data_IF_533620916903
#
_entry.id   IF_533620916903
#
_cell.length_a   1.000
_cell.length_b   1.000
_cell.length_c   1.000
_cell.angle_alpha   90.00
_cell.angle_beta   90.00
_cell.angle_gamma   90.00
#
_symmetry.space_group_name_H-M   'P 1'
#
loop_
_entity.id
_entity.type
_entity.pdbx_description
1 polymer ?
#
# COMPACT_ATOMS: atom_id res chain seq x y z
N UNK A 1 -26.87 2.89 -31.27
CA UNK A 1 -26.14 2.42 -29.96
C UNK A 1 -25.03 3.39 -29.70
N UNK A 2 -25.60 4.56 -28.52
CA UNK A 2 -25.31 5.74 -28.41
C UNK A 2 -24.32 5.41 -27.28
N UNK A 3 -22.84 5.56 -26.96
CA UNK A 3 -21.83 5.17 -25.78
C UNK A 3 -22.32 6.65 -24.81
N UNK A 4 -22.44 6.05 -23.49
CA UNK A 4 -22.96 7.12 -22.44
C UNK A 4 -21.67 7.79 -22.39
N UNK A 5 -21.26 8.82 -23.23
CA UNK A 5 -20.16 9.73 -22.96
C UNK A 5 -20.20 10.73 -21.86
N UNK A 6 -21.49 10.96 -21.31
CA UNK A 6 -21.83 11.60 -20.25
C UNK A 6 -22.43 11.21 -18.78
N UNK A 7 -21.82 9.99 -18.24
CA UNK A 7 -21.67 9.77 -17.01
C UNK A 7 -20.83 10.31 -15.84
N UNK A 8 -21.46 11.49 -14.84
CA UNK A 8 -20.73 11.85 -14.08
C UNK A 8 -19.09 11.13 -13.47
N UNK A 9 -17.75 11.95 -14.16
CA UNK A 9 -16.58 10.92 -13.79
C UNK A 9 -16.71 11.00 -11.85
N UNK A 10 -15.99 9.88 -11.67
CA UNK A 10 -15.55 9.86 -9.96
C UNK A 10 -14.39 10.78 -9.70
N UNK A 11 -14.47 11.86 -8.46
CA UNK A 11 -13.14 12.88 -8.34
C UNK A 11 -12.31 11.94 -7.96
N UNK A 12 -11.97 10.73 -7.82
CA UNK A 12 -10.72 10.17 -7.33
C UNK A 12 -10.28 9.46 -8.50
N UNK A 13 -11.06 9.46 -9.39
CA UNK A 13 -10.37 8.80 -11.25
C UNK A 13 -9.80 10.16 -11.10
N UNK A 14 -10.48 11.36 -11.44
CA UNK A 14 -9.88 12.79 -11.92
C UNK A 14 -8.29 12.82 -10.87
N UNK A 15 -8.47 12.62 -9.31
CA UNK A 15 -7.02 12.55 -9.05
C UNK A 15 -5.94 12.03 -9.29
N UNK A 16 -6.16 10.65 -9.39
CA UNK A 16 -5.28 9.46 -9.95
C UNK A 16 -4.87 10.04 -11.06
N UNK A 17 -5.73 10.91 -12.43
CA UNK A 17 -5.24 10.95 -14.00
C UNK A 17 -4.19 12.22 -13.78
N UNK A 18 -4.71 13.13 -12.53
CA UNK A 18 -3.99 14.32 -12.20
C UNK A 18 -2.59 14.44 -11.84
N UNK A 19 -2.89 12.77 -10.88
CA UNK A 19 -1.45 12.99 -10.53
C UNK A 19 -0.52 11.98 -11.59
N UNK A 20 -1.01 11.45 -12.40
CA UNK A 20 -0.57 10.52 -13.52
C UNK A 20 0.54 11.40 -14.30
N UNK A 21 0.15 12.75 -14.61
CA UNK A 21 0.19 14.09 -15.47
C UNK A 21 0.77 15.08 -15.04
N UNK A 22 1.55 15.01 -13.32
CA UNK A 22 1.83 15.64 -12.70
C UNK A 22 3.17 15.71 -12.46
N UNK A 23 4.47 15.77 -13.46
CA UNK A 23 5.91 16.21 -13.26
C UNK A 23 6.31 16.02 -12.65
N UNK A 24 5.70 16.99 -11.50
CA UNK A 24 6.84 17.51 -9.54
C UNK A 24 6.58 15.86 -9.44
N UNK A 25 6.48 14.63 -9.85
CA UNK A 25 6.55 13.36 -8.82
C UNK A 25 7.70 12.73 -9.52
N UNK A 26 8.62 13.79 -10.95
CA UNK A 26 9.33 13.02 -11.66
C UNK A 26 11.01 12.57 -10.63
N UNK A 27 10.99 13.51 -9.73
CA UNK A 27 12.59 13.61 -9.14
C UNK A 27 12.18 12.04 -8.20
N UNK A 28 11.34 11.69 -7.80
CA UNK A 28 10.85 10.60 -6.99
C UNK A 28 10.26 9.57 -7.34
N UNK A 29 9.89 9.56 -9.00
CA UNK A 29 9.93 8.27 -9.80
C UNK A 29 11.57 8.17 -9.95
N UNK A 30 12.53 8.61 -10.36
CA UNK A 30 14.25 8.33 -10.22
C UNK A 30 14.82 7.73 -9.42
N UNK A 31 13.92 8.48 -7.72
CA UNK A 31 14.31 7.89 -6.89
C UNK A 31 14.27 6.56 -6.61
N UNK A 32 13.00 6.14 -6.47
CA UNK A 32 12.68 4.94 -6.10
C UNK A 32 12.80 4.04 -7.26
N UNK A 33 13.43 4.44 -8.71
CA UNK A 33 13.82 3.77 -9.65
C UNK A 33 15.37 3.60 -9.26
N UNK A 34 15.61 4.37 -8.53
CA UNK A 34 17.49 3.72 -7.96
C UNK A 34 16.99 2.29 -7.25
N UNK A 35 16.33 2.48 -6.18
CA UNK A 35 16.37 1.36 -5.50
C UNK A 35 15.69 0.11 -6.44
N UNK A 36 15.00 -0.02 -7.49
CA UNK A 36 14.41 -0.50 -8.05
C UNK A 36 15.42 -1.12 -9.16
N UNK A 37 16.15 -0.71 -9.98
CA UNK A 37 17.40 -1.39 -10.64
C UNK A 37 18.08 -2.09 -9.41
N UNK A 38 18.40 -1.46 -8.30
CA UNK A 38 19.61 -2.80 -7.83
C UNK A 38 18.30 -3.93 -7.43
N UNK A 39 17.33 -4.13 -7.26
CA UNK A 39 16.51 -5.22 -7.11
C UNK A 39 16.34 -6.01 -8.52
N UNK A 40 16.39 -5.29 -9.50
CA UNK A 40 16.60 -5.61 -10.78
C UNK A 40 18.07 -6.30 -10.86
N UNK A 41 19.13 -6.03 -10.48
CA UNK A 41 20.33 -6.50 -10.46
C UNK A 41 20.53 -7.83 -9.76
N UNK A 42 19.27 -8.19 -9.36
CA UNK A 42 19.26 -9.87 -8.64
C UNK A 42 17.80 -10.18 -9.46
N UNK A 43 18.29 -11.01 -10.44
CA UNK A 43 16.96 -11.24 -11.27
C UNK A 43 15.79 -12.54 -10.62
N UNK A 44 16.89 -13.63 -9.57
CA UNK A 44 16.16 -14.62 -9.25
C UNK A 44 15.10 -13.72 -7.89
N UNK A 45 16.05 -13.11 -7.37
CA UNK A 45 15.30 -12.41 -6.06
C UNK A 45 14.36 -11.27 -6.70
N UNK A 46 13.71 -10.62 -8.00
CA UNK A 46 13.02 -9.84 -8.35
C UNK A 46 12.10 -10.59 -9.37
N UNK A 47 12.44 -11.85 -9.85
CA UNK A 47 11.22 -12.78 -9.99
C UNK A 47 10.48 -13.35 -8.99
N UNK A 48 11.30 -13.60 -7.78
CA UNK A 48 10.76 -14.19 -6.51
C UNK A 48 9.76 -13.35 -6.12
N UNK A 49 10.19 -12.21 -6.09
CA UNK A 49 9.32 -10.90 -4.99
C UNK A 49 8.41 -10.43 -5.98
N UNK A 50 8.31 -10.12 -7.10
CA UNK A 50 7.06 -10.44 -8.66
C UNK A 50 6.21 -11.40 -8.16
N UNK A 51 6.43 -12.74 -7.94
CA UNK A 51 5.52 -13.94 -7.73
C UNK A 51 5.37 -14.64 -9.23
N UNK A 52 6.92 -14.79 -9.60
CA UNK A 52 7.01 -15.93 -10.71
C UNK A 52 6.71 -17.20 -10.53
N UNK A 53 7.01 -17.90 -9.29
CA UNK A 53 7.08 -19.12 -8.85
C UNK A 53 5.50 -18.94 -8.34
N UNK A 54 4.27 -18.29 -8.07
CA UNK A 54 3.37 -18.15 -7.51
C UNK A 54 2.26 -18.13 -8.62
N UNK A 55 2.68 -17.50 -9.90
CA UNK A 55 1.89 -17.52 -11.23
C UNK A 55 0.87 -16.10 -11.25
N UNK A 56 1.17 -15.65 -9.93
CA UNK A 56 0.19 -14.03 -10.02
C UNK A 56 1.07 -13.08 -9.22
N UNK A 57 0.90 -11.96 -9.57
CA UNK A 57 1.61 -10.47 -8.65
C UNK A 57 1.56 -11.02 -7.28
N UNK A 58 2.57 -11.24 -6.63
CA UNK A 58 2.87 -11.28 -5.16
C UNK A 58 2.56 -10.21 -4.04
N UNK A 59 2.26 -8.83 -4.60
CA UNK A 59 1.87 -7.61 -4.41
C UNK A 59 0.73 -7.63 -3.40
N UNK A 60 -0.43 -7.85 -4.66
CA UNK A 60 -1.53 -7.70 -3.73
C UNK A 60 -2.20 -9.05 -3.18
N UNK A 61 -1.78 -10.06 -3.55
CA UNK A 61 -1.66 -11.21 -2.52
C UNK A 61 -1.34 -11.00 -0.95
N UNK A 62 -0.28 -10.61 -1.15
CA UNK A 62 0.56 -10.11 0.57
C UNK A 62 -0.31 -9.06 1.43
N UNK A 63 -0.58 -7.96 0.26
CA UNK A 63 -1.51 -6.87 0.84
C UNK A 63 -2.62 -7.46 2.08
N UNK A 64 -3.17 -8.43 1.19
CA UNK A 64 -4.12 -8.67 2.42
C UNK A 64 -4.12 -8.93 4.04
N UNK A 65 -2.90 -10.09 4.17
CA UNK A 65 -2.08 -10.06 5.46
C UNK A 65 -1.83 -8.56 6.50
N UNK A 66 -1.44 -8.14 5.82
CA UNK A 66 -1.35 -6.46 6.80
C UNK A 66 -2.82 -5.93 7.09
N UNK A 67 -3.33 -5.83 5.75
CA UNK A 67 -4.70 -4.97 5.85
C UNK A 67 -5.70 -5.87 6.32
N UNK A 68 -5.61 -7.18 6.55
CA UNK A 68 -6.68 -8.30 7.38
C UNK A 68 -5.92 -8.38 8.92
N UNK A 69 -4.68 -8.29 9.27
CA UNK A 69 -4.64 -7.64 10.63
C UNK A 69 -4.72 -6.28 11.47
N UNK A 70 -4.74 -5.46 10.32
CA UNK A 70 -4.80 -4.13 10.94
C UNK A 70 -6.67 -3.59 10.92
N UNK A 71 -7.58 -4.22 9.79
CA UNK A 71 -8.59 -4.39 10.27
C UNK A 71 -9.32 -4.70 11.25
N UNK A 72 -8.79 -6.35 11.65
CA UNK A 72 -9.25 -6.69 13.10
C UNK A 72 -8.79 -6.05 14.00
N UNK A 73 -7.25 -5.83 14.48
CA UNK A 73 -6.93 -4.58 15.75
C UNK A 73 -8.33 -3.98 15.49
N UNK A 74 -8.72 -2.94 14.67
CA UNK A 74 -9.00 -1.66 14.64
C UNK A 74 -10.67 -2.44 14.64
N UNK A 75 -11.39 -3.27 14.45
CA UNK A 75 -12.50 -3.97 15.08
C UNK A 75 -12.71 -4.38 16.66
N UNK A 76 -11.51 -4.64 17.04
CA UNK A 76 -10.80 -4.89 18.57
C UNK A 76 -11.17 -3.75 19.30
N UNK A 77 -10.33 -2.94 18.63
CA UNK A 77 -10.80 -1.51 19.54
C UNK A 77 -12.11 -1.05 19.60
N UNK A 78 -12.59 -1.20 18.51
CA UNK A 78 -13.97 -0.30 18.44
C UNK A 78 -15.28 -0.99 19.20
N UNK A 79 -15.22 -2.79 19.23
CA UNK A 79 -16.55 -3.49 19.32
C UNK A 79 -15.58 -4.68 19.92
N UNK A 80 -14.70 -5.07 20.48
CA UNK A 80 -14.26 -5.81 20.91
C UNK A 80 -14.42 -6.01 22.66
N UNK A 81 -14.75 -7.13 23.05
CA UNK A 81 -14.91 -7.16 24.77
C UNK A 81 -13.44 -6.35 25.57
N UNK A 82 -13.97 -5.99 26.79
CA UNK A 82 -12.67 -5.70 27.83
C UNK A 82 -11.84 -6.95 27.87
N UNK A 83 -10.16 -6.54 27.61
CA UNK A 83 -9.36 -7.13 28.19
C UNK A 83 -8.68 -7.53 26.04
N UNK A 84 -9.24 -6.80 24.90
CA UNK A 84 -8.90 -7.34 23.74
C UNK A 84 -7.56 -6.50 23.45
N UNK A 85 -7.06 -5.88 24.27
CA UNK A 85 -5.72 -4.58 23.75
C UNK A 85 -4.68 -5.39 23.29
N UNK A 86 -4.18 -6.62 23.86
CA UNK A 86 -3.44 -7.37 23.46
C UNK A 86 -3.37 -8.11 22.23
N UNK A 87 -4.71 -8.66 22.36
CA UNK A 87 -4.99 -8.99 20.65
C UNK A 87 -4.31 -8.07 19.98
N UNK A 88 -5.20 -6.81 20.05
CA UNK A 88 -5.55 -5.67 19.17
C UNK A 88 -3.82 -5.20 19.10
N UNK A 89 -3.22 -5.44 19.60
CA UNK A 89 -1.57 -5.06 20.16
C UNK A 89 -0.82 -5.48 18.91
N UNK A 90 -0.71 -6.85 19.11
CA UNK A 90 -0.20 -8.45 18.54
C UNK A 90 -0.38 -8.39 16.88
N UNK A 91 -1.92 -7.99 16.75
CA UNK A 91 -2.23 -7.54 15.29
C UNK A 91 -1.75 -6.50 14.26
N UNK A 92 -1.73 -5.48 15.77
CA UNK A 92 -1.40 -3.89 14.52
C UNK A 92 0.19 -4.36 14.14
N UNK A 93 1.10 -5.49 15.26
CA UNK A 93 2.45 -5.66 14.54
C UNK A 93 2.67 -6.83 14.26
N UNK A 94 2.18 -7.76 13.83
CA UNK A 94 1.66 -8.55 13.00
C UNK A 94 1.35 -7.78 11.44
N UNK A 95 0.86 -7.00 11.24
CA UNK A 95 0.84 -6.35 10.08
C UNK A 95 2.08 -5.29 9.77
N UNK A 96 2.47 -4.84 10.83
CA UNK A 96 3.84 -3.71 10.96
C UNK A 96 5.19 -4.86 10.01
N UNK A 97 4.77 -6.00 10.44
CA UNK A 97 5.97 -6.43 10.03
C UNK A 97 5.74 -7.59 8.92
N UNK A 98 4.22 -8.08 8.94
CA UNK A 98 3.94 -8.12 6.90
C UNK A 98 4.10 -7.21 5.83
N UNK A 99 3.87 -5.92 6.47
CA UNK A 99 4.21 -4.87 5.30
C UNK A 99 5.63 -4.92 4.95
N UNK A 100 7.07 -4.87 5.18
CA UNK A 100 7.66 -5.10 4.48
C UNK A 100 7.83 -6.57 3.62
N UNK A 101 7.74 -7.69 3.38
CA UNK A 101 7.75 -8.29 2.48
C UNK A 101 6.49 -7.55 1.09
N UNK A 102 5.86 -7.48 1.85
CA UNK A 102 4.46 -6.61 0.70
C UNK A 102 5.22 -5.46 0.21
N UNK A 103 5.62 -4.65 0.61
CA UNK A 103 6.55 -3.38 0.37
C UNK A 103 7.44 -3.69 -1.03
N UNK A 104 8.47 -4.76 -0.36
CA UNK A 104 9.58 -5.22 -1.52
C UNK A 104 9.02 -6.04 -2.63
N UNK A 105 7.43 -7.05 -2.42
CA UNK A 105 6.74 -6.98 -3.89
C UNK A 105 6.17 -6.04 -4.91
N UNK A 106 6.06 -4.59 -4.04
CA UNK A 106 5.14 -3.72 -4.60
C UNK A 106 6.27 -3.25 -5.28
N UNK A 107 7.51 -2.63 -5.11
CA UNK A 107 8.93 -2.31 -5.73
C UNK A 107 9.30 -2.98 -6.33
N UNK A 108 8.77 -4.60 -7.04
CA UNK A 108 9.15 -5.72 -7.62
C UNK A 108 8.61 -5.29 -9.28
N UNK A 109 7.33 -4.78 -8.69
CA UNK A 109 5.80 -4.68 -9.34
C UNK A 109 6.03 -3.46 -10.02
N UNK A 110 6.19 -2.43 -9.04
CA UNK A 110 6.59 -1.15 -9.57
C UNK A 110 7.90 -0.66 -10.65
N UNK A 111 8.95 -1.42 -10.08
CA UNK A 111 9.60 -1.61 -11.39
C UNK A 111 9.22 -2.12 -12.94
N UNK A 112 8.56 -3.48 -13.31
CA UNK A 112 7.63 -3.52 -14.12
C UNK A 112 7.08 -2.69 -14.84
N UNK A 113 6.15 -1.57 -14.44
CA UNK A 113 5.66 -0.83 -15.03
C UNK A 113 6.39 0.25 -15.81
N UNK A 114 5.65 -0.29 -17.28
CA UNK A 114 5.93 0.43 -18.93
C UNK A 114 6.04 1.64 -18.94
N UNK A 115 4.79 2.39 -18.72
CA UNK A 115 4.89 3.83 -18.59
C UNK A 115 5.33 4.73 -17.37
N UNK A 116 5.60 5.89 -17.62
CA UNK A 116 6.06 6.78 -16.56
C UNK A 116 4.94 7.50 -15.74
N UNK A 117 4.04 7.66 -16.49
CA UNK A 117 2.60 7.81 -15.83
C UNK A 117 2.19 7.06 -14.54
N UNK A 118 2.34 5.85 -15.17
CA UNK A 118 1.92 4.87 -14.17
C UNK A 118 2.75 4.50 -12.54
N UNK A 119 4.47 5.25 -13.18
CA UNK A 119 4.74 5.33 -11.95
C UNK A 119 5.27 6.08 -10.97
N UNK A 120 4.31 7.53 -11.18
CA UNK A 120 3.87 8.39 -10.70
C UNK A 120 2.83 8.32 -9.85
N UNK A 121 1.42 7.66 -10.29
CA UNK A 121 0.90 7.24 -9.22
C UNK A 121 1.53 6.24 -8.30
N UNK A 122 2.22 5.69 -8.82
CA UNK A 122 2.62 4.29 -8.24
C UNK A 122 3.90 5.03 -6.39
N UNK A 123 4.59 6.08 -7.57
CA UNK A 123 5.57 6.58 -5.83
C UNK A 123 4.46 7.05 -5.26
N UNK A 124 3.20 7.95 -5.11
CA UNK A 124 1.94 8.37 -4.03
C UNK A 124 1.17 7.38 -3.87
N UNK A 125 1.40 6.42 -4.20
CA UNK A 125 0.60 4.73 -3.79
C UNK A 125 1.87 4.41 -2.35
N UNK A 126 2.85 4.42 -3.01
CA UNK A 126 4.26 3.88 -1.81
C UNK A 126 4.05 5.40 -0.54
N UNK A 127 4.28 6.56 -1.21
CA UNK A 127 4.18 7.49 0.18
C UNK A 127 3.30 7.15 1.07
N UNK A 128 1.78 7.04 0.30
CA UNK A 128 0.56 6.98 1.65
C UNK A 128 1.08 5.71 2.34
N UNK A 129 0.96 4.34 1.80
CA UNK A 129 1.47 3.24 2.25
C UNK A 129 2.71 3.59 3.37
N UNK A 130 3.36 4.21 2.73
CA UNK A 130 5.10 4.43 4.09
C UNK A 130 4.31 5.49 5.12
N UNK A 131 3.72 6.46 4.90
CA UNK A 131 3.10 7.25 6.15
C UNK A 131 2.07 6.22 7.01
N UNK A 132 1.02 5.13 6.26
CA UNK A 132 0.22 4.69 6.87
C UNK A 132 0.96 3.60 7.58
N UNK A 133 2.36 2.89 7.22
CA UNK A 133 3.38 2.22 8.22
C UNK A 133 3.97 2.81 8.95
N UNK A 134 4.26 4.05 8.97
CA UNK A 134 4.84 4.93 10.47
C UNK A 134 4.04 5.01 10.80
N UNK A 135 2.15 4.99 10.96
CA UNK A 135 1.26 5.72 11.81
C UNK A 135 0.69 4.19 12.62
N UNK A 136 0.77 3.12 11.86
CA UNK A 136 0.93 1.67 12.49
C UNK A 136 1.87 1.16 13.64
N UNK A 137 3.53 1.58 13.46
CA UNK A 137 4.61 1.63 13.57
C UNK A 137 4.11 2.48 15.08
N UNK A 138 3.76 3.47 14.69
CA UNK A 138 3.54 4.16 16.12
C UNK A 138 2.27 4.12 16.94
N UNK A 139 1.15 3.31 16.60
CA UNK A 139 0.70 2.82 17.04
C UNK A 139 1.14 1.70 17.93
N UNK A 140 1.67 0.56 17.56
CA UNK A 140 2.36 -0.60 17.93
C UNK A 140 2.87 0.00 19.26
N UNK A 141 4.13 1.09 19.14
CA UNK A 141 5.02 1.55 19.99
C UNK A 141 3.94 1.97 21.14
N UNK A 142 3.29 2.54 20.90
CA UNK A 142 2.24 3.34 22.17
C UNK A 142 1.03 2.35 22.77
N UNK A 143 1.05 1.46 22.03
CA UNK A 143 -0.07 0.21 22.32
C UNK A 143 1.19 -0.75 23.82
N UNK A 144 2.34 -0.57 22.90
CA UNK A 144 3.05 -1.72 23.74
C UNK A 144 3.91 -0.71 25.63
N UNK A 145 3.38 0.48 25.08
CA UNK A 145 3.62 1.02 26.47
C UNK A 145 2.27 1.55 27.06
N UNK A 146 1.32 0.98 26.91
CA UNK A 146 0.16 0.59 27.82
C UNK A 146 -0.44 1.69 27.22
N UNK A 147 -0.56 2.61 26.19
CA UNK A 147 -1.36 3.84 25.77
C UNK A 147 -2.20 3.21 24.65
N UNK A 148 -3.04 2.34 25.11
CA UNK A 148 -4.38 1.63 24.05
C UNK A 148 -4.49 2.62 23.49
N UNK A 149 -5.48 3.46 23.88
CA UNK A 149 -6.31 4.82 23.34
C UNK A 149 -6.04 5.51 22.25
N UNK A 150 -4.26 5.99 22.87
CA UNK A 150 -3.39 6.58 21.54
C UNK A 150 -3.09 6.29 20.62
N UNK A 151 -2.84 4.24 20.87
CA UNK A 151 -2.74 3.41 20.08
C UNK A 151 -4.09 3.10 18.93
N UNK A 152 -5.00 2.91 19.58
CA UNK A 152 -6.16 2.91 18.57
C UNK A 152 -6.65 4.10 17.47
N UNK A 153 -6.15 5.38 17.96
CA UNK A 153 -6.66 6.56 16.99
C UNK A 153 -5.43 6.15 15.98
N UNK A 154 -4.34 6.11 16.34
CA UNK A 154 -3.16 6.03 15.51
C UNK A 154 -3.38 4.97 14.14
N UNK A 155 -3.81 3.93 15.05
CA UNK A 155 -4.08 3.08 13.88
C UNK A 155 -5.30 3.18 12.96
N UNK A 156 -6.11 4.24 13.65
CA UNK A 156 -7.32 4.61 12.58
C UNK A 156 -7.03 5.59 11.78
N UNK A 157 -5.65 6.29 12.08
CA UNK A 157 -4.95 7.29 11.05
C UNK A 157 -4.49 6.61 9.96
N UNK A 158 -4.10 5.32 10.06
CA UNK A 158 -3.49 4.50 9.57
C UNK A 158 -4.16 3.85 8.56
N UNK A 159 -5.30 3.41 9.08
CA UNK A 159 -6.27 2.95 8.48
C UNK A 159 -6.81 3.52 6.94
N UNK A 160 -6.91 4.84 7.78
CA UNK A 160 -7.35 6.07 6.70
C UNK A 160 -6.35 6.38 5.59
N UNK A 161 -5.01 6.64 5.82
CA UNK A 161 -3.99 6.15 5.07
C UNK A 161 -3.53 5.27 4.09
N UNK A 162 -3.70 4.06 4.84
CA UNK A 162 -4.19 2.93 3.78
C UNK A 162 -5.16 2.70 2.90
N UNK A 163 -6.63 3.08 3.19
CA UNK A 163 -7.44 3.44 2.31
C UNK A 163 -7.27 4.00 0.83
N UNK A 164 -6.58 5.41 1.38
CA UNK A 164 -6.54 6.44 0.67
C UNK A 164 -5.53 5.57 -0.74
N UNK A 165 -4.33 5.10 -0.38
CA UNK A 165 -3.27 4.68 -0.59
C UNK A 165 -3.77 2.96 -1.25
N UNK A 166 -4.37 2.77 -0.76
CA UNK A 166 -5.25 1.52 -1.61
C UNK A 166 -6.34 1.29 -2.57
N UNK A 167 -6.45 2.89 -2.71
CA UNK A 167 -6.94 2.96 -3.85
C UNK A 167 -6.61 3.38 -5.41
N UNK A 168 -5.32 3.98 -5.39
CA UNK A 168 -4.33 3.88 -6.11
C UNK A 168 -3.68 3.22 -6.42
N UNK A 169 -3.80 2.03 -5.70
CA UNK A 169 -3.27 0.34 -5.49
C UNK A 169 -4.13 -0.38 -6.62
N UNK A 170 -5.46 -0.28 -6.56
CA UNK A 170 -6.44 -0.39 -7.40
C UNK A 170 -6.83 0.34 -8.49
N UNK A 171 -6.19 1.44 -9.13
CA UNK A 171 -6.61 2.25 -10.07
C UNK A 171 -4.97 1.45 -11.38
N UNK A 172 -3.81 1.63 -10.25
CA UNK A 172 -2.69 1.05 -11.03
C UNK A 172 -2.98 -0.84 -11.51
N UNK A 173 -3.81 -1.10 -10.64
CA UNK A 173 -3.93 -2.57 -11.17
C UNK A 173 -5.05 -2.89 -12.48
N UNK A 174 -6.08 -1.98 -12.54
CA UNK A 174 -6.88 -1.95 -13.67
C UNK A 174 -6.44 -1.12 -14.63
N UNK A 175 -5.57 -0.44 -14.57
CA UNK A 175 -4.88 1.06 -15.89
C UNK A 175 -3.85 0.39 -16.15
N UNK A 176 -2.73 0.38 -15.15
CA UNK A 176 -1.25 0.05 -15.09
C UNK A 176 -0.74 -0.72 -16.54
N UNK A 177 0.00 -0.55 -17.48
CA UNK A 177 0.89 -0.73 -18.25
C UNK A 177 2.35 -1.81 -17.60
N UNK A 178 2.42 -2.72 -17.98
CA UNK A 178 3.70 -3.45 -17.59
C UNK A 178 4.44 -4.13 -18.18
N UNK A 179 5.55 -4.13 -18.55
CA UNK A 179 6.17 -4.60 -19.39
C UNK A 179 6.67 -6.17 -18.76
N UNK A 180 6.91 -6.58 -20.11
CA UNK A 180 6.71 -8.65 -19.85
C UNK A 180 8.08 -8.95 -19.28
#
# INVERSE_FOLDING_TARGET
MSTPENAPRSPLIDLARTLEEDTAFDDAVDLVGRYAEVLAGRPGLLGALRGDWFGHHLHPTLTDFPLGAWMSATLLDLVGPEGSEEAATRLVGLGVLGALPTALSGLADWHALAERRDRRVGVVHAAGNAAALAAYSCSWIARRRGRHRLGAALGLIGAGLSGGAGYLGGHLAEHGTFEA
#
